data_IF_150539777978
#
_entry.id   IF_150539777978
#
_cell.length_a   1.000
_cell.length_b   1.000
_cell.length_c   1.000
_cell.angle_alpha   90.00
_cell.angle_beta   90.00
_cell.angle_gamma   90.00
#
_symmetry.space_group_name_H-M   'P 1'
#
loop_
_entity.id
_entity.type
_entity.pdbx_description
1 polymer ?
#
# COMPACT_ATOMS: atom_id res chain seq x y z
N UNK A 1 -31.12 28.55 59.58
CA UNK A 1 -30.25 28.84 58.50
C UNK A 1 -29.52 27.12 57.89
N UNK A 2 -28.96 26.78 59.10
CA UNK A 2 -28.41 25.18 58.42
C UNK A 2 -28.90 24.42 57.62
N UNK A 3 -30.06 24.30 57.86
CA UNK A 3 -31.07 23.28 56.93
C UNK A 3 -31.09 24.42 55.37
N UNK A 4 -31.05 25.94 55.40
CA UNK A 4 -31.32 26.36 54.20
C UNK A 4 -30.04 26.55 53.13
N UNK A 5 -29.04 26.14 54.09
CA UNK A 5 -27.55 25.92 53.50
C UNK A 5 -27.44 24.84 52.58
N UNK A 6 -27.40 23.50 53.79
CA UNK A 6 -27.39 22.27 53.27
C UNK A 6 -28.59 21.71 51.58
N UNK A 7 -29.61 22.26 51.58
CA UNK A 7 -30.71 22.52 50.80
C UNK A 7 -29.97 23.22 49.27
N UNK A 8 -29.50 24.31 49.54
CA UNK A 8 -28.61 24.82 49.09
C UNK A 8 -27.12 24.65 48.34
N UNK A 9 -26.17 23.42 48.92
CA UNK A 9 -25.12 22.99 48.77
C UNK A 9 -25.44 21.60 47.98
N UNK A 10 -26.78 21.05 48.43
CA UNK A 10 -26.85 20.01 47.03
C UNK A 10 -27.87 19.88 46.53
N UNK A 11 -28.61 20.89 46.03
CA UNK A 11 -28.72 21.54 45.01
C UNK A 11 -27.94 21.93 43.83
N UNK A 12 -26.77 22.45 44.74
CA UNK A 12 -25.65 23.50 43.46
C UNK A 12 -24.67 21.94 43.00
N UNK A 13 -24.68 20.90 43.81
CA UNK A 13 -23.83 19.81 43.61
C UNK A 13 -24.67 19.01 42.29
N UNK A 14 -25.87 18.90 42.60
CA UNK A 14 -26.59 18.08 41.81
C UNK A 14 -27.03 18.55 40.16
N UNK A 15 -26.64 20.30 40.46
CA UNK A 15 -27.19 20.86 39.47
C UNK A 15 -25.36 20.91 38.66
N UNK A 16 -24.32 20.77 39.03
CA UNK A 16 -22.94 20.84 38.73
C UNK A 16 -22.48 19.65 38.58
N UNK A 17 -23.57 18.55 38.96
CA UNK A 17 -23.43 17.05 38.19
C UNK A 17 -24.11 17.04 36.40
N UNK A 18 -25.18 17.57 36.78
CA UNK A 18 -26.38 17.63 35.16
C UNK A 18 -25.08 18.25 34.39
N UNK A 19 -24.90 19.30 34.90
CA UNK A 19 -23.58 20.12 33.70
C UNK A 19 -22.40 19.40 33.25
N UNK A 20 -22.27 19.27 34.34
CA UNK A 20 -20.67 17.70 33.67
C UNK A 20 -21.35 16.89 32.63
N UNK A 21 -22.25 16.34 33.21
CA UNK A 21 -22.72 15.28 32.05
C UNK A 21 -23.10 16.04 30.79
N UNK A 22 -23.92 16.99 30.87
CA UNK A 22 -24.14 17.44 29.58
C UNK A 22 -22.99 17.97 28.88
N UNK A 23 -21.91 18.47 29.27
CA UNK A 23 -20.67 18.50 28.61
C UNK A 23 -19.35 17.56 27.59
N UNK A 24 -19.64 16.16 29.07
CA UNK A 24 -19.34 15.32 28.36
C UNK A 24 -20.24 14.34 26.99
N UNK A 25 -21.34 14.80 27.22
CA UNK A 25 -22.97 14.22 25.89
C UNK A 25 -22.70 14.75 24.84
N UNK A 26 -22.22 16.54 24.48
CA UNK A 26 -22.07 17.27 23.57
C UNK A 26 -20.36 17.24 22.98
N UNK A 27 -19.37 16.98 23.88
CA UNK A 27 -18.12 16.64 23.60
C UNK A 27 -17.98 15.42 22.77
N UNK A 28 -18.70 14.50 23.19
CA UNK A 28 -19.14 13.13 22.36
C UNK A 28 -19.32 13.60 21.17
N UNK A 29 -20.88 13.85 21.38
CA UNK A 29 -21.65 14.33 19.71
C UNK A 29 -20.38 14.77 19.06
N UNK A 30 -19.65 16.07 19.50
CA UNK A 30 -18.48 16.62 18.48
C UNK A 30 -17.68 16.35 18.10
N UNK A 31 -16.97 15.07 18.72
CA UNK A 31 -16.15 13.80 18.75
C UNK A 31 -16.58 12.86 17.32
N UNK A 32 -17.74 12.49 17.54
CA UNK A 32 -18.45 11.80 16.50
C UNK A 32 -18.52 12.25 15.29
N UNK A 33 -19.46 13.91 15.69
CA UNK A 33 -19.21 14.40 14.24
C UNK A 33 -18.30 14.95 13.21
N UNK A 34 -17.15 15.16 13.73
CA UNK A 34 -15.76 15.33 13.37
C UNK A 34 -15.21 14.35 12.75
N UNK A 35 -15.39 13.40 13.17
CA UNK A 35 -14.62 12.09 13.02
C UNK A 35 -15.46 11.34 11.75
N UNK A 36 -16.92 11.63 11.62
CA UNK A 36 -17.27 11.36 10.36
C UNK A 36 -17.48 12.43 9.29
N UNK A 37 -17.11 13.47 9.69
CA UNK A 37 -16.81 14.43 8.80
C UNK A 37 -15.42 13.98 7.97
N UNK A 38 -14.64 13.23 9.01
CA UNK A 38 -13.19 12.73 8.58
C UNK A 38 -13.37 11.98 7.64
N UNK A 39 -14.07 11.25 7.62
CA UNK A 39 -14.00 9.92 6.97
C UNK A 39 -14.76 10.08 5.85
N UNK A 40 -15.47 11.12 5.65
CA UNK A 40 -15.87 11.86 4.26
C UNK A 40 -15.07 12.70 3.14
N UNK A 41 -14.27 12.83 3.73
CA UNK A 41 -12.53 13.83 3.38
C UNK A 41 -11.54 12.88 2.91
N UNK A 42 -11.74 11.84 3.58
CA UNK A 42 -10.69 10.96 3.33
C UNK A 42 -10.45 10.11 2.29
N UNK A 43 -12.42 9.93 2.10
CA UNK A 43 -13.09 9.34 1.04
C UNK A 43 -12.54 9.50 -0.35
N UNK A 44 -12.95 11.22 0.12
CA UNK A 44 -13.08 11.88 -1.10
C UNK A 44 -11.06 12.60 -1.76
N UNK A 45 -10.61 12.37 -1.04
CA UNK A 45 -8.95 12.23 -0.91
C UNK A 45 -8.70 11.19 -2.11
N UNK A 46 -9.05 9.67 -1.61
CA UNK A 46 -8.58 8.33 -2.07
C UNK A 46 -9.65 8.48 -3.87
N UNK A 47 -10.59 9.30 -3.43
CA UNK A 47 -11.68 9.48 -5.23
C UNK A 47 -10.68 10.51 -6.06
N UNK A 48 -9.87 11.31 -5.20
CA UNK A 48 -8.96 12.35 -6.44
C UNK A 48 -7.73 11.52 -6.69
N UNK A 49 -7.41 10.92 -5.90
CA UNK A 49 -6.13 10.02 -6.04
C UNK A 49 -6.85 9.13 -7.24
N UNK A 50 -7.59 8.82 -7.32
CA UNK A 50 -8.49 8.12 -9.17
C UNK A 50 -8.56 9.02 -9.90
N UNK A 51 -8.55 10.24 -9.49
CA UNK A 51 -8.43 11.19 -10.81
C UNK A 51 -6.92 11.48 -11.52
N UNK A 52 -6.37 11.70 -10.38
CA UNK A 52 -5.07 11.66 -10.86
C UNK A 52 -4.25 10.66 -11.58
N UNK A 53 -4.74 9.07 -11.10
CA UNK A 53 -4.22 8.25 -11.89
C UNK A 53 -4.72 7.93 -13.57
N UNK A 54 -5.94 8.52 -13.45
CA UNK A 54 -6.87 8.56 -14.71
C UNK A 54 -6.53 9.34 -15.93
N UNK A 55 -6.04 10.36 -15.21
CA UNK A 55 -5.61 11.55 -15.88
C UNK A 55 -4.35 11.13 -17.14
N UNK A 56 -3.38 10.97 -15.63
CA UNK A 56 -1.70 10.35 -16.06
C UNK A 56 -1.89 9.28 -17.25
N UNK A 57 -3.28 8.07 -17.20
CA UNK A 57 -3.26 6.95 -18.16
C UNK A 57 -3.75 7.31 -19.42
N UNK A 58 -4.44 8.70 -19.63
CA UNK A 58 -4.47 9.44 -20.70
C UNK A 58 -3.27 10.17 -21.07
N UNK A 59 -2.30 10.34 -20.81
CA UNK A 59 -0.63 11.32 -21.28
C UNK A 59 0.05 10.14 -21.32
N UNK A 60 0.56 8.66 -20.68
CA UNK A 60 1.46 8.55 -20.42
C UNK A 60 0.70 6.81 -20.58
N UNK A 61 1.85 5.76 -21.43
CA UNK A 61 1.43 4.52 -21.24
C UNK A 61 2.91 3.93 -20.45
N UNK A 62 3.32 4.99 -19.66
CA UNK A 62 4.48 4.48 -18.97
C UNK A 62 4.43 5.12 -17.40
N UNK A 63 4.58 4.06 -16.20
CA UNK A 63 4.78 4.50 -14.91
C UNK A 63 6.03 4.47 -14.57
N UNK A 64 6.14 5.93 -14.21
CA UNK A 64 7.91 6.32 -13.61
C UNK A 64 7.60 7.39 -12.70
N UNK A 65 8.40 7.53 -11.61
CA UNK A 65 8.44 8.68 -10.32
C UNK A 65 8.59 10.35 -10.72
N UNK A 66 8.66 10.12 -11.94
CA UNK A 66 8.86 11.74 -12.84
C UNK A 66 7.10 12.15 -13.00
N UNK A 67 6.76 11.16 -12.85
CA UNK A 67 4.69 11.89 -13.13
C UNK A 67 4.23 12.15 -12.11
N UNK A 68 2.94 12.73 -12.23
CA UNK A 68 2.31 13.93 -11.07
C UNK A 68 1.89 12.91 -10.13
N UNK A 69 1.30 11.74 -10.43
CA UNK A 69 1.12 10.73 -9.48
C UNK A 69 1.98 10.33 -8.34
N UNK A 70 3.26 10.72 -8.53
CA UNK A 70 4.34 9.88 -7.27
C UNK A 70 5.52 11.03 -6.62
N UNK A 71 4.01 12.21 -6.83
CA UNK A 71 4.57 13.65 -6.14
C UNK A 71 3.11 13.32 -4.65
N UNK A 72 4.14 13.14 -3.47
CA UNK A 72 3.40 13.40 -2.37
C UNK A 72 2.85 14.76 -1.82
N UNK A 73 1.77 14.33 -1.54
CA UNK A 73 0.79 15.59 -1.24
C UNK A 73 1.15 16.03 0.38
N UNK A 74 1.87 17.07 0.51
CA UNK A 74 2.23 17.41 2.12
C UNK A 74 0.81 18.07 2.49
N UNK A 75 1.03 18.08 3.67
CA UNK A 75 0.03 18.78 4.50
C UNK A 75 -0.55 19.76 3.81
N UNK A 76 -1.30 19.72 3.30
CA UNK A 76 -2.17 20.73 2.51
C UNK A 76 -3.54 21.11 2.70
N UNK A 77 -3.58 22.70 3.52
CA UNK A 77 -4.53 23.14 3.92
C UNK A 77 -6.04 23.19 2.94
N UNK A 78 -6.93 22.59 3.27
CA UNK A 78 -8.48 22.32 2.03
C UNK A 78 -9.03 23.42 1.97
N UNK A 79 -9.45 24.19 2.87
CA UNK A 79 -10.33 25.22 2.71
C UNK A 79 -9.56 26.95 3.52
N UNK A 80 -8.61 27.51 2.84
CA UNK A 80 -8.17 28.67 3.32
C UNK A 80 -8.85 30.02 3.20
N UNK A 81 -8.99 30.59 4.09
CA UNK A 81 -9.88 31.79 3.96
C UNK A 81 -11.47 31.41 4.20
N UNK A 82 -12.31 30.76 4.27
CA UNK A 82 -13.76 30.52 4.43
C UNK A 82 -14.31 30.67 5.86
N UNK A 83 -13.83 31.08 6.80
CA UNK A 83 -14.23 30.90 7.90
C UNK A 83 -14.41 29.34 8.60
N UNK A 84 -14.20 28.73 8.36
CA UNK A 84 -14.80 27.13 8.48
C UNK A 84 -13.56 26.33 9.21
N UNK A 85 -13.21 25.36 9.85
CA UNK A 85 -12.59 24.62 10.68
C UNK A 85 -11.42 24.13 9.76
N UNK A 86 -10.17 24.37 10.09
CA UNK A 86 -8.79 24.02 9.48
C UNK A 86 -9.26 22.36 8.89
N UNK A 87 -9.17 22.08 7.63
CA UNK A 87 -8.58 20.68 7.17
C UNK A 87 -7.34 20.57 6.53
N UNK A 88 -6.78 19.39 6.94
CA UNK A 88 -5.41 19.06 6.51
C UNK A 88 -5.83 18.07 5.42
N UNK A 89 -5.13 18.25 4.62
CA UNK A 89 -4.45 16.37 4.00
C UNK A 89 -3.25 16.27 3.60
N UNK A 90 -3.10 15.11 4.12
CA UNK A 90 -1.77 14.52 3.31
C UNK A 90 -1.21 13.23 2.78
N UNK A 91 -0.84 12.89 2.11
CA UNK A 91 -0.91 11.57 1.05
C UNK A 91 -0.15 11.06 -0.01
N UNK A 92 0.15 10.06 -0.27
CA UNK A 92 0.83 9.29 -1.36
C UNK A 92 0.00 8.27 -2.25
N UNK A 93 0.84 8.33 -3.00
CA UNK A 93 0.13 7.07 -4.47
C UNK A 93 1.70 6.15 -4.14
N UNK A 94 1.23 5.16 -4.46
CA UNK A 94 2.61 4.43 -4.69
C UNK A 94 2.03 3.06 -5.76
N UNK A 95 3.49 2.68 -6.50
CA UNK A 95 3.21 2.02 -7.04
C UNK A 95 3.28 0.50 -6.65
N UNK A 96 2.52 -0.44 -6.63
CA UNK A 96 2.62 -1.74 -6.36
C UNK A 96 2.92 -2.90 -6.73
N UNK A 97 3.08 -2.15 -8.54
CA UNK A 97 3.48 -3.01 -8.99
C UNK A 97 5.34 -2.99 -8.86
N UNK A 98 6.16 -2.11 -8.33
CA UNK A 98 7.22 -2.20 -7.77
C UNK A 98 7.84 -3.38 -6.98
N UNK A 99 6.47 -3.65 -6.31
CA UNK A 99 6.90 -5.03 -5.27
C UNK A 99 6.75 -6.54 -6.53
N UNK A 100 7.61 -7.19 -5.37
CA UNK A 100 7.20 -8.83 -5.50
C UNK A 100 5.92 -9.10 -5.63
N UNK A 101 5.06 -9.45 -6.14
CA UNK A 101 3.76 -9.88 -5.83
C UNK A 101 4.00 -11.57 -5.75
N UNK A 102 3.53 -11.80 -4.26
CA UNK A 102 3.33 -13.04 -3.89
C UNK A 102 2.44 -14.40 -4.60
N UNK A 103 1.12 -13.17 -5.36
CA UNK A 103 -0.05 -13.70 -5.92
C UNK A 103 1.00 -14.81 -7.35
N UNK A 104 1.70 -14.57 -7.39
CA UNK A 104 2.83 -15.31 -8.66
C UNK A 104 3.71 -16.37 -8.70
N UNK A 105 3.71 -17.34 -7.12
CA UNK A 105 3.63 -17.85 -6.97
C UNK A 105 2.58 -19.19 -7.35
N UNK A 106 1.49 -18.51 -7.46
CA UNK A 106 0.39 -19.69 -7.30
C UNK A 106 0.27 -19.98 -8.89
N UNK A 107 0.59 -21.18 -9.91
CA UNK A 107 0.50 -21.30 -11.02
C UNK A 107 -1.05 -22.59 -10.84
N UNK A 108 -1.51 -22.53 -12.82
CA UNK A 108 -2.58 -23.39 -12.70
C UNK A 108 -1.52 -25.13 -12.82
N UNK A 109 -0.54 -25.03 -12.90
CA UNK A 109 0.06 -26.90 -12.53
C UNK A 109 0.34 -26.64 -11.16
N UNK A 110 0.12 -25.50 -10.23
CA UNK A 110 0.94 -25.47 -9.01
C UNK A 110 1.60 -24.34 -8.49
N UNK A 111 2.84 -24.75 -7.48
CA UNK A 111 3.53 -23.39 -7.52
C UNK A 111 4.69 -23.24 -8.38
N UNK A 112 4.62 -22.35 -8.89
CA UNK A 112 5.36 -21.23 -9.85
C UNK A 112 7.13 -21.42 -9.70
N UNK A 113 7.71 -22.67 -10.29
CA UNK A 113 8.89 -22.76 -9.64
C UNK A 113 9.99 -21.39 -10.16
N UNK A 114 9.92 -20.65 -11.11
CA UNK A 114 11.03 -19.77 -11.19
C UNK A 114 10.47 -18.41 -10.55
N UNK A 115 8.97 -18.28 -10.26
CA UNK A 115 8.58 -17.08 -8.81
C UNK A 115 8.98 -17.77 -8.02
N UNK A 116 9.20 -19.32 -7.46
CA UNK A 116 9.91 -19.39 -6.01
C UNK A 116 11.52 -19.08 -6.11
N UNK A 117 12.14 -19.55 -7.51
CA UNK A 117 13.67 -18.95 -7.13
C UNK A 117 13.73 -17.63 -7.45
N UNK A 118 12.57 -16.84 -7.43
CA UNK A 118 13.14 -15.26 -7.42
C UNK A 118 12.57 -15.18 -6.27
N UNK A 119 11.72 -15.69 -5.41
CA UNK A 119 11.68 -15.23 -3.86
C UNK A 119 12.53 -15.50 -2.90
N UNK A 120 13.14 -16.89 -3.35
CA UNK A 120 14.24 -17.21 -2.62
C UNK A 120 15.13 -16.42 -2.79
N UNK A 121 15.86 -15.88 -3.80
CA UNK A 121 16.73 -14.81 -3.94
C UNK A 121 16.40 -13.00 -3.38
N UNK A 122 15.01 -12.82 -3.10
CA UNK A 122 14.91 -11.85 -2.72
C UNK A 122 15.10 -11.85 -1.13
N UNK A 123 14.46 -13.26 -0.64
CA UNK A 123 14.80 -13.63 1.12
C UNK A 123 16.27 -13.04 1.31
N UNK A 124 17.28 -13.82 0.88
CA UNK A 124 18.85 -13.23 0.67
C UNK A 124 19.30 -12.42 0.76
N UNK A 125 18.84 -11.24 -0.10
CA UNK A 125 18.85 -10.17 -0.58
C UNK A 125 18.09 -9.08 0.81
N UNK A 126 17.42 -9.35 1.34
CA UNK A 126 16.90 -8.88 2.44
C UNK A 126 17.34 -9.76 3.92
N UNK A 127 18.31 -10.33 3.71
CA UNK A 127 18.64 -10.94 5.42
C UNK A 127 17.75 -12.10 5.65
N UNK A 128 17.11 -12.78 4.86
CA UNK A 128 15.70 -13.94 5.47
C UNK A 128 16.06 -14.95 4.96
N UNK A 129 15.81 -16.24 5.87
CA UNK A 129 16.40 -17.53 5.08
C UNK A 129 15.75 -17.40 3.49
N UNK A 130 16.32 -18.57 2.82
CA UNK A 130 15.89 -18.39 1.73
C UNK A 130 14.30 -19.84 1.82
N UNK A 131 15.28 -20.89 2.74
CA UNK A 131 14.07 -21.90 2.84
C UNK A 131 12.49 -21.47 3.51
N UNK A 132 12.02 -20.32 3.53
CA UNK A 132 11.09 -19.44 4.11
C UNK A 132 10.48 -19.67 2.62
N UNK A 133 11.11 -19.60 1.51
CA UNK A 133 10.22 -19.46 0.06
C UNK A 133 8.99 -20.57 -0.02
N UNK A 134 9.92 -21.55 0.35
CA UNK A 134 8.54 -23.03 -0.12
C UNK A 134 7.57 -22.59 1.13
N UNK A 135 7.57 -22.84 2.36
CA UNK A 135 6.12 -22.61 3.53
C UNK A 135 5.48 -21.53 2.76
N UNK A 136 6.12 -20.25 2.35
CA UNK A 136 5.34 -18.77 1.88
C UNK A 136 4.44 -19.15 0.18
N UNK A 137 4.66 -20.16 -0.61
CA UNK A 137 4.54 -20.87 -1.69
C UNK A 137 3.13 -21.52 -1.54
N UNK A 138 3.34 -22.51 -1.19
CA UNK A 138 2.26 -23.13 -0.15
C UNK A 138 1.23 -22.76 0.51
N UNK A 139 1.48 -22.12 1.58
CA UNK A 139 0.44 -21.10 1.93
C UNK A 139 -0.54 -20.20 0.88
N UNK A 140 0.72 -19.81 -0.12
CA UNK A 140 -0.46 -18.63 -0.97
C UNK A 140 -1.12 -19.99 -2.31
N UNK A 141 -0.73 -20.89 -2.86
CA UNK A 141 -0.71 -22.06 -3.56
C UNK A 141 -2.50 -22.38 -2.42
N UNK A 142 -2.73 -22.64 -1.36
CA UNK A 142 -3.74 -23.10 -0.70
C UNK A 142 -4.52 -22.20 -0.64
N UNK A 143 -4.57 -20.49 -0.61
CA UNK A 143 -5.09 -19.49 -0.73
C UNK A 143 -5.85 -19.04 -2.20
N UNK A 144 -5.34 -19.35 -3.09
CA UNK A 144 -5.65 -18.95 -3.96
C UNK A 144 -6.66 -20.33 -4.96
N UNK A 145 -7.81 -19.79 -5.51
CA UNK A 145 -9.07 -20.77 -6.04
C UNK A 145 -8.73 -21.55 -7.43
N UNK A 146 -8.59 -22.51 -7.41
CA UNK A 146 -8.20 -23.45 -8.81
C UNK A 146 -6.66 -23.95 -9.12
N UNK A 147 -5.88 -22.77 -8.02
CA UNK A 147 -4.31 -22.96 -8.60
C UNK A 147 -4.11 -24.98 -8.13
N UNK A 148 -2.87 -25.18 -9.05
CA UNK A 148 -2.40 -26.38 -9.06
C UNK A 148 -3.81 -27.71 -9.53
N UNK A 149 -4.60 -27.20 -9.61
CA UNK A 149 -6.02 -27.89 -9.89
C UNK A 149 -7.04 -28.52 -8.50
N UNK A 150 -6.37 -27.45 -7.04
CA UNK A 150 -6.64 -27.76 -5.86
C UNK A 150 -7.73 -27.07 -5.89
N UNK A 151 -8.89 -27.48 -4.82
CA UNK A 151 -9.62 -26.69 -4.24
C UNK A 151 -9.13 -25.59 -3.16
N UNK A 152 -9.67 -24.79 -2.89
CA UNK A 152 -9.31 -23.49 -1.81
C UNK A 152 -9.30 -23.99 -0.62
N UNK A 153 -7.99 -24.28 -0.08
CA UNK A 153 -8.41 -24.72 1.75
C UNK A 153 -8.20 -23.80 2.63
N UNK A 154 -7.95 -22.53 1.92
CA UNK A 154 -7.19 -21.39 3.03
C UNK A 154 -7.79 -20.35 2.55
N UNK A 155 -7.80 -19.05 3.33
CA UNK A 155 -8.83 -17.44 3.43
C UNK A 155 -7.37 -17.58 2.53
N UNK A 156 -7.29 -16.17 1.29
CA UNK A 156 -7.13 -15.35 0.53
C UNK A 156 -6.02 -14.65 1.38
N UNK A 157 -4.73 -14.64 0.90
CA UNK A 157 -3.80 -13.26 1.57
C UNK A 157 -4.45 -11.97 1.35
N UNK A 158 -5.11 -11.37 2.23
CA UNK A 158 -5.03 -9.57 2.03
C UNK A 158 -4.31 -8.59 1.78
N UNK A 159 -2.99 -8.68 3.35
CA UNK A 159 -1.53 -7.97 2.99
C UNK A 159 -0.71 -9.00 3.18
N UNK A 160 0.94 -8.36 3.45
CA UNK A 160 1.67 -9.54 3.64
C UNK A 160 1.82 -10.03 5.04
N UNK A 161 0.65 -8.86 6.01
CA UNK A 161 1.09 -9.51 7.85
C UNK A 161 0.72 -10.61 7.43
N UNK A 162 -0.35 -11.46 6.56
CA UNK A 162 -1.16 -12.88 6.27
C UNK A 162 0.16 -13.58 6.28
N UNK A 163 0.95 -13.48 6.55
CA UNK A 163 3.01 -14.88 6.03
C UNK A 163 3.42 -14.44 7.51
N UNK A 164 2.52 -14.02 8.62
CA UNK A 164 2.37 -14.33 10.48
C UNK A 164 2.27 -15.45 10.43
N UNK A 165 1.24 -15.79 9.63
CA UNK A 165 0.36 -17.49 9.64
C UNK A 165 1.12 -18.85 9.42
N UNK A 166 2.75 -18.37 9.00
CA UNK A 166 3.05 -19.20 8.13
C UNK A 166 4.56 -19.51 9.08
N UNK A 167 4.68 -21.08 9.00
CA UNK A 167 5.72 -21.26 10.36
C UNK A 167 7.40 -20.50 9.87
N UNK A 168 7.52 -20.22 10.63
CA UNK A 168 9.33 -19.75 10.80
C UNK A 168 8.88 -18.05 10.62
N UNK A 169 8.35 -17.59 10.37
CA UNK A 169 7.95 -16.44 9.66
C UNK A 169 7.71 -15.39 10.96
N UNK A 170 8.39 -14.55 11.50
CA UNK A 170 8.40 -13.68 12.44
C UNK A 170 7.97 -12.16 11.55
N UNK A 171 7.60 -11.63 12.92
CA UNK A 171 7.09 -10.04 12.73
C UNK A 171 8.37 -8.86 11.59
N UNK A 172 9.69 -9.49 12.48
CA UNK A 172 11.06 -8.92 11.36
C UNK A 172 11.02 -9.40 10.42
N UNK A 173 10.76 -10.52 10.41
CA UNK A 173 11.03 -11.15 8.37
C UNK A 173 9.93 -9.96 8.12
N UNK A 174 8.65 -10.52 8.40
CA UNK A 174 7.67 -9.48 7.75
C UNK A 174 7.77 -7.77 7.31
N UNK A 175 8.19 -7.49 8.60
CA UNK A 175 9.03 -5.49 8.58
C UNK A 175 10.08 -5.97 6.84
N UNK A 176 10.81 -6.46 6.95
CA UNK A 176 12.10 -6.53 5.84
C UNK A 176 11.44 -6.61 4.95
N UNK A 177 10.46 -7.44 4.49
CA UNK A 177 10.02 -7.84 3.04
C UNK A 177 9.09 -7.13 2.91
N UNK A 178 8.50 -5.80 3.75
CA UNK A 178 7.20 -4.65 3.41
C UNK A 178 7.63 -3.55 2.50
N UNK A 179 8.56 -3.82 2.24
CA UNK A 179 9.32 -2.60 1.30
C UNK A 179 9.34 -3.16 -0.51
N UNK A 180 9.47 -4.63 -0.26
CA UNK A 180 10.05 -5.63 -1.46
C UNK A 180 8.98 -6.21 -2.08
N UNK A 181 7.80 -6.70 -1.12
CA UNK A 181 6.72 -7.82 -0.99
C UNK A 181 5.50 -7.05 -1.26
N UNK A 182 4.32 -7.54 -2.09
CA UNK A 182 2.85 -7.15 -2.01
C UNK A 182 1.80 -8.08 -2.19
N UNK A 183 1.08 -8.22 -2.05
CA UNK A 183 -0.55 -9.19 -2.02
C UNK A 183 -1.42 -8.04 -2.77
N UNK A 184 -1.57 -8.73 -4.30
CA UNK A 184 -2.12 -8.40 -5.55
C UNK A 184 -3.36 -9.27 -5.57
N UNK A 185 -4.53 -8.85 -6.18
CA UNK A 185 -5.48 -10.19 -6.55
C UNK A 185 -5.18 -11.23 -7.53
N UNK A 186 -4.65 -10.18 -8.55
CA UNK A 186 -3.73 -11.01 -9.58
C UNK A 186 -2.26 -11.62 -9.65
N UNK A 187 -1.88 -12.22 -10.57
CA UNK A 187 -0.28 -12.45 -10.94
C UNK A 187 -0.18 -10.81 -11.80
N UNK A 188 1.38 -10.59 -11.71
CA UNK A 188 1.71 -9.10 -12.05
C UNK A 188 2.77 -9.01 -11.88
N UNK A 189 3.33 -8.18 -13.60
CA UNK A 189 4.87 -8.25 -13.95
C UNK A 189 5.31 -7.39 -12.73
N UNK A 190 6.66 -7.02 -12.83
CA UNK A 190 7.12 -5.92 -12.06
C UNK A 190 6.92 -5.09 -12.99
N UNK A 191 6.90 -3.48 -12.37
CA UNK A 191 7.35 -2.66 -12.91
C UNK A 191 8.92 -2.05 -12.53
N UNK A 192 9.25 -1.88 -14.17
CA UNK A 192 11.17 -1.81 -13.62
C UNK A 192 11.21 -0.32 -13.61
N UNK A 193 10.43 0.59 -13.61
CA UNK A 193 10.63 2.43 -13.63
C UNK A 193 10.31 2.42 -11.91
N UNK A 194 9.82 1.72 -11.22
CA UNK A 194 9.48 1.65 -9.91
C UNK A 194 10.08 0.73 -9.13
N UNK A 195 10.52 -0.33 -9.76
CA UNK A 195 11.16 -1.14 -8.59
C UNK A 195 12.12 -0.92 -7.92
N UNK A 196 12.17 -1.22 -6.72
CA UNK A 196 13.63 -1.14 -6.15
C UNK A 196 14.57 -2.31 -6.60
N UNK A 197 16.22 -1.48 -6.23
CA UNK A 197 17.60 -2.38 -6.37
C UNK A 197 17.50 -4.02 -6.22
N UNK A 198 16.70 -4.49 -4.81
CA UNK A 198 16.80 -5.69 -4.39
C UNK A 198 15.55 -6.39 -5.53
N UNK A 199 14.58 -5.77 -5.45
CA UNK A 199 13.38 -6.22 -6.70
C UNK A 199 13.95 -7.06 -7.87
N UNK A 200 14.68 -5.92 -8.24
CA UNK A 200 15.59 -6.28 -9.35
C UNK A 200 16.39 -7.21 -10.13
N UNK A 201 17.31 -7.32 -8.54
CA UNK A 201 18.35 -8.14 -8.51
C UNK A 201 18.06 -9.45 -8.32
N UNK A 202 16.57 -9.78 -7.53
CA UNK A 202 15.91 -10.95 -7.57
C UNK A 202 15.40 -11.26 -8.85
N UNK A 203 14.73 -10.69 -9.43
CA UNK A 203 14.30 -10.97 -10.73
C UNK A 203 15.01 -11.25 -11.64
N UNK A 204 15.95 -10.97 -11.91
CA UNK A 204 17.05 -11.70 -12.82
C UNK A 204 17.84 -12.49 -12.26
N UNK A 205 18.15 -13.38 -13.03
CA UNK A 205 19.00 -14.32 -12.57
C UNK A 205 21.04 -13.90 -13.10
N UNK A 206 21.45 -13.54 -11.89
CA UNK A 206 22.99 -13.24 -12.57
C UNK A 206 23.20 -11.62 -12.51
N UNK A 207 21.80 -11.40 -11.75
CA UNK A 207 22.12 -9.38 -11.65
C UNK A 207 22.44 -9.52 -10.06
N UNK A 208 23.85 -8.81 -9.90
CA UNK A 208 23.98 -8.40 -8.59
C UNK A 208 23.48 -7.63 -8.19
N UNK A 209 23.36 -6.92 -6.62
CA UNK A 209 22.66 -5.94 -6.18
C UNK A 209 22.97 -4.79 -6.56
N UNK A 210 24.95 -4.50 -6.92
CA UNK A 210 25.27 -3.45 -7.25
C UNK A 210 25.22 -2.84 -8.66
N UNK A 211 24.76 -3.90 -9.68
CA UNK A 211 23.91 -3.90 -10.98
C UNK A 211 22.67 -3.44 -10.75
N UNK A 212 22.24 -4.22 -10.58
CA UNK A 212 20.53 -3.52 -10.11
C UNK A 212 20.47 -1.96 -9.50
N UNK A 213 21.44 -1.63 -8.59
CA UNK A 213 21.42 -0.12 -8.32
C UNK A 213 21.80 0.94 -9.31
N UNK A 214 23.09 0.26 -10.37
CA UNK A 214 23.33 1.23 -11.28
C UNK A 214 22.13 1.40 -12.56
N UNK A 215 21.21 0.29 -12.10
CA UNK A 215 20.35 -0.39 -13.16
C UNK A 215 19.42 1.21 -12.85
N UNK A 216 18.92 1.20 -11.33
CA UNK A 216 17.90 1.94 -11.08
C UNK A 216 18.79 3.59 -11.25
N UNK A 217 19.81 3.97 -10.90
CA UNK A 217 20.50 4.81 -10.99
C UNK A 217 20.23 5.35 -12.36
N UNK A 218 20.39 4.54 -13.67
CA UNK A 218 20.47 4.67 -15.04
C UNK A 218 18.90 5.39 -15.21
N UNK A 219 17.77 4.38 -14.81
CA UNK A 219 16.50 4.88 -14.86
C UNK A 219 15.89 6.22 -14.19
N UNK A 220 16.60 6.55 -12.79
CA UNK A 220 16.28 7.79 -12.59
C UNK A 220 16.76 8.92 -13.33
N UNK A 221 17.83 8.47 -14.47
CA UNK A 221 17.69 9.49 -14.82
C UNK A 221 17.53 9.73 -16.28
N UNK A 222 16.79 8.83 -16.74
CA UNK A 222 16.22 7.97 -18.32
C UNK A 222 15.01 7.05 -18.01
N UNK A 223 14.09 7.46 -17.72
CA UNK A 223 12.64 6.18 -17.65
C UNK A 223 13.01 5.39 -18.61
N UNK A 224 12.52 3.75 -18.13
CA UNK A 224 12.56 2.96 -19.30
C UNK A 224 11.31 3.28 -20.26
N UNK A 225 11.38 3.17 -21.66
CA UNK A 225 10.14 3.80 -22.84
C UNK A 225 9.63 2.10 -22.97
N UNK A 226 10.28 1.02 -22.71
CA UNK A 226 9.36 0.03 -23.09
C UNK A 226 10.30 -1.09 -22.28
N UNK A 227 9.43 -2.67 -22.38
CA UNK A 227 10.68 -3.81 -22.03
C UNK A 227 11.78 -3.93 -22.28
N UNK A 228 11.89 -3.46 -23.81
CA UNK A 228 12.85 -3.77 -24.69
C UNK A 228 14.18 -3.17 -24.44
N UNK A 229 13.63 -1.84 -24.03
CA UNK A 229 14.29 -0.61 -23.19
C UNK A 229 15.14 -1.31 -21.95
N UNK A 230 14.62 -1.59 -20.94
CA UNK A 230 15.20 -2.43 -19.84
C UNK A 230 15.73 -3.35 -20.13
N UNK A 231 15.74 -4.28 -20.98
CA UNK A 231 16.84 -5.67 -21.29
C UNK A 231 17.36 -5.02 -22.32
N UNK A 232 17.99 -3.49 -22.88
CA UNK A 232 18.41 -3.56 -23.34
C UNK A 232 20.18 -3.08 -22.56
N UNK A 233 19.28 -2.31 -21.85
CA UNK A 233 19.87 -1.90 -20.72
C UNK A 233 20.64 -2.67 -19.67
N UNK A 234 20.19 -3.90 -19.37
CA UNK A 234 20.61 -5.22 -18.63
C UNK A 234 21.66 -5.78 -19.56
N UNK A 235 21.40 -5.94 -20.92
CA UNK A 235 22.45 -6.40 -22.05
C UNK A 235 23.95 -6.02 -21.90
N UNK A 236 23.69 -4.94 -22.03
CA UNK A 236 24.66 -3.73 -21.97
C UNK A 236 26.04 -3.91 -20.41
N UNK A 237 24.85 -4.56 -19.43
CA UNK A 237 25.63 -4.88 -18.29
C UNK A 237 26.67 -6.30 -18.15
N UNK A 238 26.78 -6.73 -19.63
CA UNK A 238 26.94 -8.28 -19.99
C UNK A 238 26.04 -9.26 -19.60
N UNK A 239 24.77 -8.96 -18.88
CA UNK A 239 23.94 -10.00 -18.32
C UNK A 239 23.28 -10.75 -19.37
N UNK A 240 22.56 -12.13 -19.33
CA UNK A 240 21.66 -12.33 -20.09
C UNK A 240 20.63 -12.19 -19.66
N UNK A 241 19.68 -11.48 -20.88
CA UNK A 241 18.11 -11.04 -20.64
C UNK A 241 17.45 -12.39 -20.65
N UNK A 242 16.64 -12.75 -19.50
CA UNK A 242 15.90 -14.34 -19.45
C UNK A 242 14.23 -13.59 -19.54
N UNK A 243 13.76 -14.25 -19.82
CA UNK A 243 12.30 -13.81 -19.82
C UNK A 243 11.48 -13.25 -18.73
N UNK A 244 12.03 -12.46 -17.79
CA UNK A 244 11.75 -11.89 -16.85
C UNK A 244 9.99 -11.34 -16.96
N UNK A 245 9.67 -11.63 -16.23
CA UNK A 245 7.69 -10.43 -16.12
C UNK A 245 8.18 -9.55 -15.65
N UNK A 246 8.06 -8.57 -16.39
CA UNK A 246 8.48 -7.34 -16.36
C UNK A 246 7.76 -6.29 -17.39
N UNK A 247 7.80 -5.45 -16.67
CA UNK A 247 6.52 -4.41 -17.30
C UNK A 247 7.38 -2.47 -16.81
N UNK A 248 6.85 -1.82 -17.55
CA UNK A 248 7.10 -0.21 -17.60
C UNK A 248 6.24 0.26 -17.22
N UNK A 249 5.07 -0.31 -17.15
CA UNK A 249 3.63 0.27 -16.56
C UNK A 249 2.70 -0.72 -15.06
N UNK A 250 2.12 0.41 -14.74
CA UNK A 250 1.82 -0.65 -13.54
C UNK A 250 0.00 -0.24 -13.46
N UNK A 251 -0.98 -1.22 -13.07
CA UNK A 251 -2.13 -1.09 -13.14
C UNK A 251 -2.90 -1.16 -11.09
N UNK A 252 -1.69 -1.31 -10.59
CA UNK A 252 -2.24 -1.46 -9.09
C UNK A 252 -1.27 -0.54 -8.11
N UNK A 253 -2.22 0.51 -7.52
CA UNK A 253 -1.87 1.57 -7.06
C UNK A 253 -2.11 1.94 -5.89
N UNK A 254 -1.14 1.66 -4.44
CA UNK A 254 -1.31 1.71 -2.92
C UNK A 254 -1.64 3.33 -2.64
N UNK A 255 -2.62 3.61 -1.73
CA UNK A 255 -3.13 5.15 -1.83
C UNK A 255 -3.26 5.52 -0.15
N UNK A 256 -2.09 6.41 0.40
CA UNK A 256 -2.34 6.56 1.96
C UNK A 256 -2.64 7.51 1.73
N UNK A 257 -3.47 8.07 2.87
CA UNK A 257 -4.13 9.21 3.42
C UNK A 257 -4.36 9.73 4.81
N UNK A 258 -3.96 10.53 5.06
CA UNK A 258 -4.06 11.19 6.24
C UNK A 258 -5.09 12.31 6.38
N UNK A 259 -6.09 12.84 7.07
CA UNK A 259 -6.91 13.82 6.97
C UNK A 259 -6.83 14.55 8.72
N UNK A 260 -6.87 15.69 8.72
CA UNK A 260 -6.67 16.48 10.30
C UNK A 260 -8.18 17.35 10.23
N UNK A 261 -9.02 16.95 10.93
CA UNK A 261 -10.30 18.36 10.97
C UNK A 261 -10.99 18.09 12.34
N UNK A 262 -10.42 19.18 12.94
CA UNK A 262 -10.59 19.54 14.16
C UNK A 262 -9.66 18.83 15.22
N UNK A 263 -10.43 18.03 16.13
CA UNK A 263 -9.93 16.92 17.26
C UNK A 263 -9.71 15.58 16.63
N UNK A 264 -9.96 15.36 15.54
CA UNK A 264 -10.45 13.88 14.69
C UNK A 264 -9.07 13.95 13.49
N UNK A 265 -7.91 12.88 13.19
CA UNK A 265 -6.96 12.51 12.78
C UNK A 265 -7.66 10.88 12.62
N UNK A 266 -7.98 10.60 10.98
CA UNK A 266 -7.77 9.81 10.52
C UNK A 266 -6.70 9.32 9.39
N UNK A 267 -6.28 7.80 9.38
CA UNK A 267 -5.55 7.41 8.62
C UNK A 267 -6.42 6.43 7.51
N UNK A 268 -5.93 6.30 6.12
CA UNK A 268 -6.91 5.83 5.43
C UNK A 268 -5.63 4.99 4.61
N UNK A 269 -5.61 3.52 4.12
CA UNK A 269 -5.23 3.03 2.98
C UNK A 269 -5.86 2.48 1.86
N UNK A 270 -6.01 2.30 0.57
CA UNK A 270 -6.61 2.01 -0.65
C UNK A 270 -5.83 0.93 -1.30
N UNK A 271 -6.26 -0.13 -1.84
CA UNK A 271 -5.33 -0.31 -3.12
C UNK A 271 -6.78 0.16 -4.92
N UNK A 272 -5.96 1.03 -5.71
CA UNK A 272 -6.21 1.07 -6.38
C UNK A 272 -6.46 0.44 -7.83
N UNK A 273 -7.27 0.11 -8.60
CA UNK A 273 -6.97 -0.72 -9.57
C UNK A 273 -6.95 -0.01 -10.97
N UNK A 274 -6.66 0.42 -11.65
CA UNK A 274 -6.57 1.00 -13.21
C UNK A 274 -6.45 0.04 -14.47
N UNK A 275 -7.78 0.28 -15.23
CA UNK A 275 -7.80 -0.70 -16.30
C UNK A 275 -7.70 1.01 -17.41
N UNK A 276 -7.28 0.86 -18.09
CA UNK A 276 -7.46 2.32 -19.31
C UNK A 276 -7.47 3.47 -18.48
N UNK A 277 -8.56 4.17 -18.70
CA UNK A 277 -9.10 4.93 -18.30
C UNK A 277 -10.30 4.99 -16.99
N UNK A 278 -10.35 3.87 -16.63
CA UNK A 278 -11.40 3.07 -15.56
C UNK A 278 -10.14 2.98 -14.14
N UNK A 279 -10.73 3.91 -13.00
CA UNK A 279 -9.83 3.65 -11.71
C UNK A 279 -11.06 2.89 -11.23
N UNK A 280 -10.83 2.17 -10.24
CA UNK A 280 -11.48 1.74 -8.82
C UNK A 280 -10.95 1.40 -7.60
N UNK A 281 -11.35 1.69 -6.69
CA UNK A 281 -11.16 1.07 -5.52
C UNK A 281 -11.24 -0.44 -5.30
N UNK A 282 -10.23 -1.26 -4.84
CA UNK A 282 -10.32 -2.56 -4.70
C UNK A 282 -10.81 -2.49 -3.22
N UNK A 283 -10.25 -2.30 -2.46
CA UNK A 283 -10.12 -1.64 -0.83
C UNK A 283 -10.37 -0.74 -0.52
N UNK A 284 -10.79 -0.34 0.74
CA UNK A 284 -10.47 1.33 1.32
C UNK A 284 -10.39 0.26 2.81
N UNK A 285 -9.33 0.51 3.71
CA UNK A 285 -9.43 0.31 5.25
C UNK A 285 -8.60 1.72 6.32
N UNK A 286 -9.08 1.79 7.33
CA UNK A 286 -8.75 3.11 8.02
C UNK A 286 -7.82 1.94 8.71
N UNK A 287 -6.48 2.73 9.01
CA UNK A 287 -5.09 2.23 9.63
C UNK A 287 -5.36 3.04 10.70
N UNK A 288 -5.22 2.02 11.88
CA UNK A 288 -5.10 2.18 13.39
C UNK A 288 -4.11 3.21 14.00
#
# INVERSE_FOLDING_TARGET
MVMAMLVVAVTATLVAGVFWRQNVVVRQAENELSYAQAKWLIRGAIDWAGIILREDARTSNVDHFGEPWAVPLADTHLNQDDGRDPVFLAGEIRDEQAKYNLRNLAGPAGVNARELAVLRRLLALVGAREGLADPVAERVLTAVPGAGGRKQTALGLASIDDLLGVDDISAGVVERLRPFVTVLPQATPVNANTAPAEVLAARFENLALADARRLVASRDRAFFKDRTDVLNRITELKLQASDAEIAVATRFFGVTGTVSYRRARLQAQALLRRDGNRVEALWLREAA
#
